data_IF_267410380931
#
_entry.id   IF_267410380931
#
_cell.length_a   1.000
_cell.length_b   1.000
_cell.length_c   1.000
_cell.angle_alpha   90.00
_cell.angle_beta   90.00
_cell.angle_gamma   90.00
#
_symmetry.space_group_name_H-M   'P 1'
#
loop_
_entity.id
_entity.type
_entity.pdbx_description
1 polymer ?
#
# COMPACT_ATOMS: atom_id res chain seq x y z
N UNK A 1 22.26 6.11 35.04
CA UNK A 1 21.05 6.90 34.72
C UNK A 1 21.06 7.37 33.25
N UNK A 2 20.63 6.57 32.13
CA UNK A 2 20.84 6.31 30.86
C UNK A 2 19.60 7.49 30.33
N UNK A 3 20.04 8.55 29.66
CA UNK A 3 18.48 8.94 28.49
C UNK A 3 18.97 8.76 27.34
N UNK A 4 17.78 7.49 27.62
CA UNK A 4 17.57 7.54 26.19
C UNK A 4 16.45 8.21 25.72
N UNK A 5 16.61 8.50 24.66
CA UNK A 5 15.97 9.82 23.97
C UNK A 5 14.43 9.67 24.15
N UNK A 6 13.87 10.67 24.62
CA UNK A 6 12.15 10.69 24.92
C UNK A 6 11.63 11.00 23.46
N UNK A 7 12.25 11.16 22.31
CA UNK A 7 11.87 11.36 20.95
C UNK A 7 11.74 9.62 19.96
N UNK A 8 12.39 9.08 20.80
CA UNK A 8 12.12 7.89 19.98
C UNK A 8 10.86 6.83 20.41
N UNK A 9 10.72 6.74 21.65
CA UNK A 9 9.80 6.63 22.51
C UNK A 9 8.35 7.17 22.12
N UNK A 10 7.99 8.42 21.81
CA UNK A 10 6.90 8.72 20.98
C UNK A 10 6.40 8.78 19.72
N UNK A 11 7.67 8.78 18.81
CA UNK A 11 7.74 7.90 17.88
C UNK A 11 7.36 6.69 17.40
N UNK A 12 7.67 5.78 18.76
CA UNK A 12 6.81 4.28 18.52
C UNK A 12 5.35 4.45 18.58
N UNK A 13 5.54 4.56 19.72
CA UNK A 13 3.68 5.14 20.27
C UNK A 13 3.43 5.21 19.41
N UNK A 14 3.44 6.01 18.32
CA UNK A 14 2.62 6.27 16.96
C UNK A 14 2.19 5.44 15.96
N UNK A 15 3.42 4.38 16.16
CA UNK A 15 3.08 2.91 15.32
C UNK A 15 1.74 2.18 15.80
N UNK A 16 1.85 2.31 17.19
CA UNK A 16 0.56 1.61 17.94
C UNK A 16 -0.84 2.45 18.01
N UNK A 17 -0.86 4.10 17.84
CA UNK A 17 -1.99 4.28 17.34
C UNK A 17 -3.29 3.81 16.23
N UNK A 18 -4.24 3.37 16.76
CA UNK A 18 -4.86 3.06 14.94
C UNK A 18 -5.20 4.00 14.11
N UNK A 19 -5.22 5.44 14.12
CA UNK A 19 -5.00 6.33 13.36
C UNK A 19 -3.69 6.83 12.38
N UNK A 20 -2.85 6.05 12.99
CA UNK A 20 -1.66 6.26 12.34
C UNK A 20 -1.68 5.06 10.94
N UNK A 21 -1.08 5.67 9.69
CA UNK A 21 -0.82 5.57 8.72
C UNK A 21 0.12 4.23 8.88
N UNK A 22 0.57 3.84 9.52
CA UNK A 22 1.62 2.38 10.06
C UNK A 22 1.15 1.78 10.97
N UNK A 23 0.14 1.78 11.27
CA UNK A 23 -0.52 0.32 12.49
C UNK A 23 -1.16 -0.39 11.24
N UNK A 24 -0.77 -2.07 12.02
CA UNK A 24 -0.43 -2.92 11.77
C UNK A 24 -2.05 -3.68 11.83
N UNK A 25 -3.21 -3.82 11.63
CA UNK A 25 -4.37 -4.30 12.44
C UNK A 25 -4.26 -5.60 12.67
N UNK A 26 -4.56 -6.11 14.14
CA UNK A 26 -4.08 -7.55 14.21
C UNK A 26 -5.16 -8.88 13.26
N UNK A 27 -5.69 -8.12 12.45
CA UNK A 27 -6.69 -8.97 11.20
C UNK A 27 -6.18 -8.75 9.92
N UNK A 28 -5.13 -8.03 9.61
CA UNK A 28 -4.43 -7.41 8.54
C UNK A 28 -3.75 -8.77 7.91
N UNK A 29 -3.84 -9.58 7.14
CA UNK A 29 -3.28 -10.73 6.89
C UNK A 29 -2.79 -10.46 5.47
N UNK A 30 -1.67 -11.04 4.98
CA UNK A 30 -1.22 -11.32 3.14
C UNK A 30 -1.66 -11.82 2.93
N UNK A 31 -2.09 -13.08 3.08
CA UNK A 31 -3.83 -13.90 2.36
C UNK A 31 -4.65 -13.05 2.36
N UNK A 32 -4.96 -12.39 2.13
CA UNK A 32 -6.25 -11.40 1.82
C UNK A 32 -6.32 -10.88 0.64
N UNK A 33 -7.29 -11.23 -0.01
CA UNK A 33 -7.52 -10.41 -1.43
C UNK A 33 -8.72 -9.35 -1.12
N UNK A 34 -8.49 -8.13 -2.01
CA UNK A 34 -8.92 -6.92 -1.35
C UNK A 34 -9.93 -6.89 -2.18
N UNK A 35 -9.87 -7.29 -3.52
CA UNK A 35 -11.12 -6.82 -4.43
C UNK A 35 -11.20 -8.08 -5.48
N UNK A 36 -12.12 -8.27 -5.50
CA UNK A 36 -12.70 -9.21 -6.76
C UNK A 36 -13.54 -8.41 -7.49
N UNK A 37 -13.52 -9.07 -8.95
CA UNK A 37 -12.72 -9.98 -9.58
C UNK A 37 -11.52 -9.34 -9.64
N UNK A 38 -10.03 -9.59 -10.42
CA UNK A 38 -9.05 -9.26 -10.08
C UNK A 38 -8.52 -8.26 -11.73
N UNK A 39 -7.89 -7.03 -11.56
CA UNK A 39 -7.60 -6.60 -12.71
C UNK A 39 -7.66 -7.13 -14.09
N UNK A 40 -8.05 -7.07 -15.52
CA UNK A 40 -7.81 -7.72 -16.33
C UNK A 40 -7.33 -6.90 -17.16
N UNK A 41 -7.33 -5.55 -17.10
CA UNK A 41 -7.25 -4.70 -17.99
C UNK A 41 -8.59 -3.60 -18.44
N UNK A 42 -9.45 -4.89 -19.28
CA UNK A 42 -10.87 -3.90 -19.65
C UNK A 42 -11.82 -3.46 -17.72
N UNK A 43 -11.69 -3.83 -17.40
CA UNK A 43 -11.92 -3.42 -15.88
C UNK A 43 -11.51 -2.42 -14.88
N UNK A 44 -10.66 -1.91 -15.37
CA UNK A 44 -9.70 -1.11 -14.36
C UNK A 44 -10.67 -0.09 -13.45
N UNK A 45 -11.38 0.79 -14.27
CA UNK A 45 -12.26 1.62 -13.46
C UNK A 45 -12.83 0.99 -12.40
N UNK A 46 -13.22 0.03 -12.62
CA UNK A 46 -14.04 -0.36 -11.50
C UNK A 46 -13.05 -1.21 -10.11
N UNK A 47 -12.05 -1.57 -10.96
CA UNK A 47 -11.00 -2.32 -9.74
C UNK A 47 -10.55 -1.17 -9.37
N UNK A 48 -10.30 -0.03 -9.70
CA UNK A 48 -9.42 1.63 -9.31
C UNK A 48 -9.89 1.73 -8.33
N UNK A 49 -11.40 2.01 -8.37
CA UNK A 49 -12.54 2.53 -7.31
C UNK A 49 -12.30 1.21 -6.52
N UNK A 50 -12.69 0.47 -6.47
CA UNK A 50 -12.99 -0.80 -5.49
C UNK A 50 -11.63 -0.98 -4.65
N UNK A 51 -10.48 -1.09 -5.16
CA UNK A 51 -9.09 -1.12 -4.60
C UNK A 51 -8.72 -0.11 -3.53
N UNK A 52 -9.11 1.19 -4.34
CA UNK A 52 -9.02 2.58 -3.32
C UNK A 52 -9.69 2.49 -2.04
N UNK A 53 -11.48 2.45 -2.36
CA UNK A 53 -12.10 1.84 -1.12
C UNK A 53 -11.90 1.04 -0.23
N UNK A 54 -11.29 0.00 -0.53
CA UNK A 54 -10.62 -1.60 0.56
C UNK A 54 -9.47 -0.86 1.35
N UNK A 55 -8.19 -0.08 0.66
CA UNK A 55 -7.58 0.88 1.25
C UNK A 55 -7.65 1.72 2.43
N UNK A 56 -8.86 2.70 2.03
CA UNK A 56 -9.03 3.18 2.49
C UNK A 56 -10.24 3.12 3.89
N UNK A 57 -10.50 1.90 3.85
CA UNK A 57 -10.86 0.55 4.97
C UNK A 57 -9.76 0.97 6.06
N UNK A 58 -8.71 0.08 5.37
CA UNK A 58 -8.04 -0.32 5.98
C UNK A 58 -6.76 0.97 6.79
N UNK A 59 -7.04 1.96 6.46
CA UNK A 59 -6.03 3.03 6.55
C UNK A 59 -4.32 2.99 5.81
N UNK A 60 -4.93 2.24 4.74
CA UNK A 60 -3.61 2.13 3.57
C UNK A 60 -3.79 2.92 2.08
N UNK A 61 -4.62 3.91 2.02
CA UNK A 61 -5.02 4.83 1.15
C UNK A 61 -3.43 5.30 0.34
N UNK A 62 -2.76 6.23 1.37
CA UNK A 62 -2.19 6.94 0.99
C UNK A 62 -0.74 6.40 0.88
N UNK A 63 -0.27 5.21 1.02
CA UNK A 63 0.73 4.24 0.60
C UNK A 63 0.51 4.39 -1.12
N UNK A 64 -0.67 4.62 -2.01
CA UNK A 64 -0.92 4.47 -3.45
C UNK A 64 -1.50 5.88 -4.10
N UNK A 65 -1.56 6.98 -3.06
CA UNK A 65 -1.94 8.20 -3.62
C UNK A 65 -0.83 9.50 -3.73
N UNK A 66 0.43 9.04 -3.11
CA UNK A 66 1.53 9.67 -2.87
C UNK A 66 1.78 10.82 -2.24
N UNK A 67 0.86 11.10 -1.25
CA UNK A 67 0.57 12.10 -0.31
C UNK A 67 1.71 11.59 1.00
N UNK A 68 2.23 10.31 1.05
CA UNK A 68 3.02 9.59 2.62
C UNK A 68 4.64 10.19 1.67
N UNK A 69 4.93 10.73 2.66
CA UNK A 69 6.53 10.88 2.63
C UNK A 69 7.65 9.72 2.72
N UNK A 70 8.17 9.33 2.24
CA UNK A 70 8.77 8.25 2.38
C UNK A 70 10.05 8.63 3.29
N UNK A 71 10.10 7.45 4.61
CA UNK A 71 11.31 7.99 5.60
C UNK A 71 12.54 7.48 5.22
N UNK A 72 13.74 8.41 5.54
CA UNK A 72 14.89 7.71 5.46
C UNK A 72 15.23 6.36 6.75
N UNK A 73 16.33 5.82 5.50
CA UNK A 73 16.31 4.84 6.33
C UNK A 73 16.84 4.72 7.62
N UNK A 74 17.07 6.22 8.16
CA UNK A 74 17.60 6.23 9.62
C UNK A 74 16.30 6.79 10.60
N UNK A 75 15.21 6.58 9.91
CA UNK A 75 14.50 6.94 10.66
C UNK A 75 13.52 6.24 11.33
N UNK A 76 13.54 6.07 12.55
CA UNK A 76 12.28 4.98 13.11
C UNK A 76 11.40 4.22 12.87
N UNK A 77 10.85 5.08 12.38
CA UNK A 77 9.60 4.71 11.32
C UNK A 77 9.66 4.36 9.87
N UNK A 78 11.06 4.00 9.46
CA UNK A 78 10.90 3.20 8.34
C UNK A 78 10.70 2.19 8.43
N UNK A 79 10.94 1.53 9.56
CA UNK A 79 10.47 -0.36 9.26
C UNK A 79 9.00 -0.58 9.12
N UNK A 80 8.36 0.76 10.10
CA UNK A 80 7.12 0.24 9.93
C UNK A 80 6.01 0.76 8.47
N UNK A 81 6.86 1.57 8.00
CA UNK A 81 6.22 2.17 6.38
C UNK A 81 6.91 0.95 5.55
N UNK A 82 7.92 0.22 5.64
CA UNK A 82 8.33 -0.76 4.94
C UNK A 82 7.71 -1.86 5.17
N UNK A 83 7.25 -2.59 6.04
CA UNK A 83 5.89 -3.31 6.39
C UNK A 83 4.53 -3.00 6.02
N UNK A 84 3.88 -1.45 5.77
CA UNK A 84 2.93 -1.20 5.45
C UNK A 84 2.89 -1.34 4.04
N UNK A 85 4.03 -1.02 3.16
CA UNK A 85 4.60 -0.92 1.70
C UNK A 85 4.21 -2.24 1.57
N UNK A 86 4.83 -2.85 2.00
CA UNK A 86 4.81 -4.29 1.51
C UNK A 86 3.47 -5.43 1.07
N UNK A 87 2.67 -4.76 2.74
CA UNK A 87 1.36 -5.50 2.51
C UNK A 87 0.54 -4.93 1.70
N UNK A 88 0.33 -3.53 1.50
CA UNK A 88 -0.29 -2.89 0.43
C UNK A 88 0.27 -3.48 -0.71
N UNK A 89 1.37 -3.72 -1.32
CA UNK A 89 1.99 -4.20 -2.61
C UNK A 89 1.88 -5.73 -2.66
N UNK A 90 1.21 -6.35 -1.54
CA UNK A 90 0.58 -7.89 -1.39
C UNK A 90 -0.86 -8.08 -1.96
N UNK A 91 -1.56 -7.02 -1.14
CA UNK A 91 -2.86 -6.40 -2.06
C UNK A 91 -3.15 -6.48 -3.16
N UNK A 92 -2.26 -5.37 -3.53
CA UNK A 92 -2.29 -5.24 -5.31
C UNK A 92 -1.56 -6.50 -6.44
N UNK A 93 -0.74 -6.93 -5.66
CA UNK A 93 -0.03 -8.28 -5.87
C UNK A 93 -1.55 -9.62 -6.54
N UNK A 94 -2.15 -9.42 -5.50
CA UNK A 94 -3.30 -10.92 -5.26
C UNK A 94 -4.69 -10.27 -5.69
N UNK A 95 -4.65 -8.76 -6.49
CA UNK A 95 -6.09 -8.54 -7.26
C UNK A 95 -5.50 -7.91 -8.44
N UNK A 96 -4.95 -8.20 -8.98
CA UNK A 96 -4.50 -8.01 -10.64
C UNK A 96 -3.82 -9.60 -11.01
N UNK A 97 -4.44 -9.59 -12.27
CA UNK A 97 -4.12 -11.15 -12.81
C UNK A 97 -2.61 -11.42 -13.00
N UNK A 98 -2.44 -12.47 -13.12
CA UNK A 98 -0.78 -13.19 -13.32
C UNK A 98 0.10 -12.16 -14.50
N UNK A 99 -0.44 -12.20 -15.86
CA UNK A 99 -0.09 -11.75 -17.05
C UNK A 99 0.16 -10.15 -16.84
N UNK A 100 -0.80 -9.32 -15.81
CA UNK A 100 -0.40 -8.08 -15.46
C UNK A 100 0.70 -7.86 -14.27
N UNK A 101 0.45 -9.08 -12.93
CA UNK A 101 1.78 -9.06 -12.49
C UNK A 101 3.09 -8.88 -12.87
N UNK A 102 3.38 -9.88 -13.98
CA UNK A 102 4.93 -9.64 -14.57
C UNK A 102 5.19 -8.45 -14.74
N UNK A 103 4.51 -7.47 -15.16
CA UNK A 103 5.29 -6.35 -15.85
C UNK A 103 5.29 -5.37 -14.89
N UNK A 104 4.54 -5.36 -13.71
CA UNK A 104 4.97 -4.74 -12.52
C UNK A 104 6.00 -5.03 -10.98
N UNK A 105 6.15 -6.48 -11.19
CA UNK A 105 6.83 -7.32 -10.24
C UNK A 105 8.33 -6.69 -9.88
N UNK A 106 8.72 -5.94 -10.57
CA UNK A 106 10.32 -5.07 -10.19
C UNK A 106 10.21 -4.01 -9.69
N UNK A 107 9.07 -3.39 -9.03
CA UNK A 107 8.27 -2.07 -8.12
C UNK A 107 8.34 -2.97 -7.05
N UNK A 108 9.35 -1.52 -6.01
CA UNK A 108 9.10 -2.02 -4.83
C UNK A 108 8.43 -1.20 -3.92
N UNK A 109 7.82 -0.58 -4.40
CA UNK A 109 7.03 0.89 -3.92
C UNK A 109 5.12 0.52 -4.09
N UNK A 110 4.43 0.49 -3.65
CA UNK A 110 3.38 0.17 -3.72
C UNK A 110 2.34 1.61 -4.48
N UNK A 111 3.21 2.97 -4.69
CA UNK A 111 2.95 3.76 -5.29
C UNK A 111 2.66 3.63 -6.71
N UNK A 112 4.19 3.43 -7.21
CA UNK A 112 4.90 3.12 -8.85
C UNK A 112 3.87 1.66 -9.09
N UNK A 113 3.63 0.36 -8.25
CA UNK A 113 3.08 -0.46 -8.87
C UNK A 113 1.05 0.33 -9.22
N UNK A 114 0.66 1.01 -8.68
CA UNK A 114 -0.19 1.57 -8.48
C UNK A 114 -0.87 2.90 -9.79
N UNK A 115 0.64 3.31 -9.96
CA UNK A 115 0.90 4.25 -11.29
C UNK A 115 0.85 3.59 -12.45
N UNK A 116 2.03 2.62 -12.58
CA UNK A 116 2.15 1.77 -13.86
C UNK A 116 0.48 1.06 -14.34
N UNK A 117 -0.42 0.89 -13.16
CA UNK A 117 -1.15 0.16 -13.50
C UNK A 117 -2.31 1.16 -13.85
N UNK A 118 -2.36 2.31 -13.69
CA UNK A 118 -2.84 3.49 -14.00
C UNK A 118 -2.97 3.77 -15.33
N UNK A 119 -1.56 4.08 -16.19
CA UNK A 119 -0.88 4.56 -16.87
C UNK A 119 -1.54 3.23 -17.90
N UNK A 120 -1.01 2.03 -17.66
CA UNK A 120 -1.29 1.39 -18.31
C UNK A 120 -2.67 0.56 -18.87
N UNK A 121 -3.45 1.38 -17.93
CA UNK A 121 -5.00 0.58 -17.93
C UNK A 121 -6.13 1.47 -17.83
N UNK A 122 -5.76 2.92 -17.56
CA UNK A 122 -6.33 4.33 -17.59
C UNK A 122 -7.61 4.78 -18.94
N UNK A 123 -6.91 4.34 -19.63
CA UNK A 123 -7.06 4.79 -21.41
C UNK A 123 -7.87 3.60 -22.31
N UNK A 124 -7.91 2.45 -21.43
CA UNK A 124 -8.80 1.07 -22.16
C UNK A 124 -10.02 1.43 -22.40
N UNK A 125 -11.09 2.34 -21.98
CA UNK A 125 -12.27 2.26 -22.18
C UNK A 125 -12.48 3.20 -23.65
N UNK A 126 -11.61 3.33 -24.64
CA UNK A 126 -11.91 3.74 -26.11
C UNK A 126 -12.14 2.63 -26.86
N UNK A 127 -13.27 2.04 -26.85
CA UNK A 127 -14.06 1.10 -28.30
C UNK A 127 -15.21 1.07 -28.14
#
# INVERSE_FOLDING_TARGET
MATESSSSVSLLALVQVPSSYYFLHPNENLSLVLVSPPLIGSNYQHWARAMMLALMSKNKHQFVDGTLSIPAPTNPLFSAWQWSNTMVLTWLFRSISPSISQSVIWLNRAIDVWNDLKEQFSHGDTF
#
